data_IF_555223624412
#
_entry.id   IF_555223624412
#
_cell.length_a   1.000
_cell.length_b   1.000
_cell.length_c   1.000
_cell.angle_alpha   90.00
_cell.angle_beta   90.00
_cell.angle_gamma   90.00
#
_symmetry.space_group_name_H-M   'P 1'
#
loop_
_entity.id
_entity.type
_entity.pdbx_description
1 polymer ?
#
# COMPACT_ATOMS: atom_id res chain seq x y z
N UNK A 1 6.61 24.17 23.35
CA UNK A 1 5.18 24.12 23.70
C UNK A 1 4.44 24.00 22.26
N UNK A 2 4.36 22.53 21.78
CA UNK A 2 3.47 22.34 20.43
C UNK A 2 2.13 22.20 20.79
N UNK A 3 1.54 23.01 19.89
CA UNK A 3 -0.11 22.80 20.03
C UNK A 3 -0.25 22.27 18.84
N UNK A 4 -0.39 20.74 19.17
CA UNK A 4 -0.83 20.01 17.93
C UNK A 4 -2.52 19.90 17.58
N UNK A 5 -3.16 20.68 16.17
CA UNK A 5 -4.25 20.53 15.81
C UNK A 5 -4.68 19.19 14.72
N UNK A 6 -5.70 18.31 14.99
CA UNK A 6 -6.07 16.93 14.30
C UNK A 6 -6.69 17.83 13.05
N UNK A 7 -6.53 17.59 11.99
CA UNK A 7 -7.52 17.67 10.78
C UNK A 7 -7.53 16.36 10.57
N UNK A 8 -9.22 15.92 10.30
CA UNK A 8 -10.03 15.04 10.02
C UNK A 8 -10.95 15.59 8.96
N UNK A 9 -10.58 14.24 7.51
CA UNK A 9 -10.91 14.48 6.26
C UNK A 9 -11.87 13.40 5.94
N UNK A 10 -13.14 13.71 5.95
CA UNK A 10 -14.24 12.81 5.99
C UNK A 10 -14.98 13.26 4.60
N UNK A 11 -15.34 11.90 3.84
CA UNK A 11 -15.98 11.88 2.34
C UNK A 11 -17.50 11.14 2.98
N UNK A 12 -18.72 11.65 3.30
CA UNK A 12 -19.88 10.97 3.11
C UNK A 12 -20.67 10.36 1.92
N UNK A 13 -20.19 11.37 0.70
CA UNK A 13 -21.12 11.15 -0.31
C UNK A 13 -20.59 10.33 -1.62
N UNK A 14 -19.15 9.92 -1.51
CA UNK A 14 -18.77 8.82 -2.78
C UNK A 14 -18.49 8.27 -1.57
N UNK A 15 -18.97 6.54 -2.37
CA UNK A 15 -18.68 5.64 -1.65
C UNK A 15 -17.05 5.45 -1.62
N UNK A 16 -17.06 4.92 -0.34
CA UNK A 16 -15.73 5.02 0.26
C UNK A 16 -14.88 4.11 0.34
N UNK A 17 -14.77 3.51 -0.99
CA UNK A 17 -14.07 2.56 -1.38
C UNK A 17 -13.30 3.28 -3.29
N UNK A 18 -13.77 4.91 -3.50
CA UNK A 18 -13.25 5.88 -4.44
C UNK A 18 -12.36 6.59 -4.37
N UNK A 19 -12.37 6.71 -3.07
CA UNK A 19 -11.64 7.82 -2.67
C UNK A 19 -9.99 7.81 -1.58
N UNK A 20 -8.70 7.78 -2.07
CA UNK A 20 -7.59 7.32 -1.72
C UNK A 20 -6.84 8.97 -1.34
N UNK A 21 -6.72 9.44 -0.06
CA UNK A 21 -6.39 9.80 1.09
C UNK A 21 -4.45 9.89 1.45
N UNK A 22 -4.00 10.92 0.93
CA UNK A 22 -2.29 10.79 0.92
C UNK A 22 -1.91 12.05 1.83
N UNK A 23 -0.72 11.99 2.74
CA UNK A 23 -0.38 12.87 3.19
C UNK A 23 0.76 13.85 2.29
N UNK A 24 0.70 14.34 1.56
CA UNK A 24 1.70 15.24 1.24
C UNK A 24 2.68 15.42 1.79
N UNK A 25 4.24 14.71 2.40
CA UNK A 25 5.25 14.95 3.65
C UNK A 25 6.09 16.33 2.40
N UNK A 26 6.19 17.86 2.71
CA UNK A 26 6.43 18.64 2.46
C UNK A 26 7.76 19.38 3.09
N UNK A 27 9.03 18.33 3.08
CA UNK A 27 10.43 19.10 3.89
C UNK A 27 10.43 20.44 3.39
N UNK A 28 10.60 20.81 1.70
CA UNK A 28 11.31 21.36 0.72
C UNK A 28 10.43 21.36 -0.62
N UNK A 29 10.43 19.99 -1.14
CA UNK A 29 9.37 19.52 -2.14
C UNK A 29 8.84 18.63 -1.90
N UNK A 30 7.95 18.87 -2.45
CA UNK A 30 6.59 17.49 -2.30
C UNK A 30 6.82 16.18 -2.91
N UNK A 31 7.40 15.80 -1.99
CA UNK A 31 8.64 14.21 -2.55
C UNK A 31 7.51 12.89 -2.46
N UNK A 32 6.80 12.75 -1.64
CA UNK A 32 6.04 11.55 -0.42
C UNK A 32 4.73 11.67 -0.81
N UNK A 33 4.17 11.07 -1.10
CA UNK A 33 2.37 10.57 -0.80
C UNK A 33 2.36 9.45 -0.16
N UNK A 34 2.56 9.93 1.42
CA UNK A 34 2.21 8.86 2.13
C UNK A 34 0.83 8.45 2.53
N UNK A 35 0.34 7.44 2.96
CA UNK A 35 -1.00 7.15 2.58
C UNK A 35 -1.32 7.17 4.49
N UNK A 36 -2.55 7.70 4.30
CA UNK A 36 -3.55 8.14 5.64
C UNK A 36 -4.35 6.67 5.59
N UNK A 37 -4.14 6.49 6.95
CA UNK A 37 -4.83 5.42 7.40
C UNK A 37 -6.45 5.60 7.05
N UNK A 38 -7.36 4.63 6.18
CA UNK A 38 -8.63 4.87 6.18
C UNK A 38 -9.48 5.03 7.58
N UNK A 39 -9.21 3.93 8.73
CA UNK A 39 -9.61 3.95 9.62
C UNK A 39 -9.32 5.14 10.08
N UNK A 40 -8.51 5.79 10.51
CA UNK A 40 -8.35 6.81 10.91
C UNK A 40 -7.31 8.12 10.60
N UNK A 41 -8.51 8.66 9.85
CA UNK A 41 -7.81 9.88 8.64
C UNK A 41 -7.81 11.04 8.95
N UNK A 42 -6.86 10.87 10.01
CA UNK A 42 -6.45 12.30 10.99
C UNK A 42 -4.85 12.89 10.72
N UNK A 43 -4.91 13.76 10.01
CA UNK A 43 -3.12 14.32 10.54
C UNK A 43 -3.14 15.55 11.77
N UNK A 44 -1.36 15.30 12.16
CA UNK A 44 -1.54 15.83 13.21
C UNK A 44 -0.83 17.27 12.81
N UNK A 45 -0.85 18.49 12.59
CA UNK A 45 -0.18 19.85 12.20
C UNK A 45 0.40 20.42 13.52
N UNK A 46 1.85 20.71 13.47
CA UNK A 46 2.28 21.52 14.54
C UNK A 46 1.82 23.44 14.28
N UNK A 47 1.86 24.27 15.18
CA UNK A 47 2.09 25.71 15.10
C UNK A 47 3.22 25.93 13.91
N UNK A 48 2.51 26.67 12.92
CA UNK A 48 3.35 27.50 11.95
C UNK A 48 3.88 25.94 10.65
N UNK A 49 3.28 24.66 10.95
CA UNK A 49 3.64 23.78 9.94
C UNK A 49 2.33 24.02 8.52
N UNK A 50 2.79 23.66 7.63
CA UNK A 50 1.90 23.39 6.50
C UNK A 50 2.09 21.86 6.07
N UNK A 51 0.60 21.68 5.76
CA UNK A 51 0.53 19.98 5.60
C UNK A 51 -0.34 20.22 3.97
N UNK A 52 0.13 18.94 2.87
CA UNK A 52 -0.64 19.20 2.03
C UNK A 52 -1.62 17.40 2.27
N UNK A 53 -2.64 17.62 1.27
CA UNK A 53 -3.36 16.31 1.06
C UNK A 53 -3.68 16.08 0.02
N UNK A 54 -3.51 14.80 -0.58
CA UNK A 54 -3.80 14.46 -1.55
C UNK A 54 -4.79 13.56 -2.11
N UNK A 55 -5.76 14.00 -2.80
CA UNK A 55 -7.23 13.22 -2.80
C UNK A 55 -7.49 12.43 -4.76
N UNK A 56 -6.93 11.34 -4.12
CA UNK A 56 -7.03 10.32 -5.32
C UNK A 56 -8.81 10.16 -5.58
N UNK A 57 -9.39 10.80 -6.93
CA UNK A 57 -10.58 9.79 -7.71
C UNK A 57 -10.18 9.11 -8.33
N UNK A 58 -11.05 7.53 -7.78
CA UNK A 58 -10.70 6.39 -9.20
C UNK A 58 -11.99 6.41 -9.81
N UNK A 59 -12.41 6.65 -11.11
CA UNK A 59 -13.73 6.30 -12.03
C UNK A 59 -13.51 4.75 -12.06
N UNK A 60 -14.84 3.76 -12.02
CA UNK A 60 -14.86 2.76 -12.24
C UNK A 60 -14.98 2.31 -13.74
N UNK A 61 -15.01 1.39 -14.29
CA UNK A 61 -15.52 1.08 -15.58
C UNK A 61 -16.32 0.71 -15.79
N UNK A 62 -17.44 1.70 -16.40
CA UNK A 62 -19.09 1.92 -17.03
C UNK A 62 -19.63 2.37 -15.91
N UNK A 63 -18.84 3.25 -15.47
CA UNK A 63 -19.21 4.61 -14.60
C UNK A 63 -20.47 5.06 -16.01
N UNK A 64 -21.97 5.72 -15.69
CA UNK A 64 -22.65 6.67 -16.77
C UNK A 64 -21.84 7.70 -16.52
N UNK A 65 -22.04 8.61 -17.99
CA UNK A 65 -21.50 9.67 -18.17
C UNK A 65 -22.47 10.86 -17.24
N UNK A 66 -21.64 11.93 -16.99
CA UNK A 66 -22.76 13.11 -16.37
C UNK A 66 -21.94 13.57 -15.63
N UNK A 67 -22.48 14.74 -14.97
CA UNK A 67 -22.05 15.63 -13.74
C UNK A 67 -22.12 15.30 -12.34
N UNK A 68 -20.43 14.55 -11.55
CA UNK A 68 -21.24 14.15 -10.41
C UNK A 68 -21.04 15.34 -9.69
N UNK A 69 -21.48 15.10 -8.77
CA UNK A 69 -21.44 16.21 -7.54
C UNK A 69 -21.11 15.56 -6.15
N UNK A 70 -19.98 15.80 -5.65
CA UNK A 70 -19.23 15.58 -4.24
C UNK A 70 -19.13 16.17 -2.94
N UNK A 71 -18.61 15.72 -1.51
CA UNK A 71 -18.11 17.28 -1.06
C UNK A 71 -16.91 16.64 -0.16
N UNK A 72 -16.27 16.94 0.40
CA UNK A 72 -15.13 17.14 1.36
C UNK A 72 -15.20 17.91 2.83
N UNK A 73 -15.32 17.45 4.14
CA UNK A 73 -15.52 18.01 4.99
C UNK A 73 -14.08 17.64 5.63
N UNK A 74 -13.27 18.66 5.98
CA UNK A 74 -12.12 19.03 6.77
C UNK A 74 -12.47 19.48 8.21
N UNK A 75 -12.56 18.87 9.03
CA UNK A 75 -12.35 19.34 10.49
C UNK A 75 -11.46 19.72 11.38
N UNK A 76 -10.64 20.68 11.58
CA UNK A 76 -9.85 20.66 12.85
C UNK A 76 -10.65 20.83 14.14
N UNK A 77 -9.65 19.97 15.28
CA UNK A 77 -9.95 20.16 16.38
C UNK A 77 -8.63 20.45 17.25
N UNK A 78 -9.34 21.21 18.03
CA UNK A 78 -7.60 21.60 18.86
C UNK A 78 -7.60 20.86 20.08
N UNK A 79 -6.67 20.27 20.45
CA UNK A 79 -6.72 19.48 21.46
C UNK A 79 -6.41 20.82 22.56
N UNK A 80 -7.06 21.12 23.48
CA UNK A 80 -6.63 21.80 24.56
C UNK A 80 -5.70 20.63 25.17
N UNK A 81 -4.72 21.30 25.84
CA UNK A 81 -3.59 20.06 26.44
C UNK A 81 -3.67 20.68 27.97
N UNK A 82 -5.46 20.86 28.14
CA UNK A 82 -5.58 20.73 29.42
C UNK A 82 -5.92 20.00 30.50
N UNK A 83 -6.39 18.31 29.56
CA UNK A 83 -6.40 17.33 30.51
C UNK A 83 -5.00 16.31 30.26
N UNK A 84 -3.61 16.87 31.17
CA UNK A 84 -2.71 16.25 31.39
C UNK A 84 -2.94 15.03 31.58
N UNK A 85 -4.26 13.61 30.94
CA UNK A 85 -4.33 12.47 31.55
C UNK A 85 -2.68 11.67 31.03
N UNK A 86 -2.22 11.60 32.22
CA UNK A 86 -0.69 11.20 32.29
C UNK A 86 -0.88 10.03 31.50
N UNK A 87 -0.87 9.83 30.46
CA UNK A 87 -1.06 8.48 29.65
C UNK A 87 0.16 7.36 29.90
N UNK A 88 -0.86 6.48 30.55
CA UNK A 88 0.14 5.53 31.08
C UNK A 88 1.28 4.83 30.73
N UNK A 89 2.20 4.73 31.28
CA UNK A 89 3.62 4.66 30.96
C UNK A 89 3.34 3.09 29.98
N UNK A 90 4.46 3.27 28.85
CA UNK A 90 4.17 2.13 27.87
C UNK A 90 4.56 1.04 28.84
N UNK A 91 4.98 0.91 29.59
CA UNK A 91 5.15 -0.08 30.56
C UNK A 91 3.25 -0.67 31.04
N UNK A 92 2.63 -0.45 31.47
CA UNK A 92 1.38 -0.49 31.36
C UNK A 92 0.39 -0.52 30.60
N UNK A 93 0.69 0.18 29.44
CA UNK A 93 -0.38 -0.13 28.29
C UNK A 93 0.34 -1.48 27.31
N UNK A 94 1.23 -1.58 27.69
CA UNK A 94 1.60 -3.20 27.20
C UNK A 94 1.27 -4.45 28.39
N UNK A 95 1.13 -3.91 29.56
CA UNK A 95 1.29 -5.04 30.84
C UNK A 95 -0.99 -5.16 30.43
N UNK A 96 -1.92 -3.85 29.81
CA UNK A 96 -3.75 -4.39 29.42
C UNK A 96 -3.57 -4.75 28.13
N UNK A 97 -2.36 -4.52 27.46
CA UNK A 97 -2.45 -4.86 25.90
C UNK A 97 -2.17 -6.94 26.39
N UNK A 98 -1.55 -6.97 26.84
CA UNK A 98 -1.15 -8.37 27.20
C UNK A 98 -1.92 -9.19 28.01
N UNK A 99 -2.73 -8.51 28.97
CA UNK A 99 -3.96 -8.94 30.06
C UNK A 99 -5.03 -9.24 28.95
N UNK A 100 -5.29 -7.80 27.91
CA UNK A 100 -6.73 -8.26 27.01
C UNK A 100 -5.95 -9.35 25.96
N UNK A 101 -5.06 -9.25 25.42
CA UNK A 101 -4.92 -10.33 24.81
C UNK A 101 -4.83 -12.12 24.81
N UNK A 102 -4.52 -12.64 25.96
CA UNK A 102 -4.34 -13.61 27.13
C UNK A 102 -5.87 -13.77 27.17
N UNK A 103 -6.77 -12.75 27.39
CA UNK A 103 -8.15 -12.99 27.46
C UNK A 103 -8.88 -13.72 26.15
N UNK A 104 -8.20 -12.90 25.04
CA UNK A 104 -8.83 -13.23 23.58
C UNK A 104 -7.93 -14.85 23.38
N UNK A 105 -7.14 -15.20 23.73
CA UNK A 105 -6.45 -16.38 24.09
C UNK A 105 -7.56 -17.73 24.66
N UNK A 106 -7.72 -17.09 25.67
CA UNK A 106 -8.52 -18.21 26.48
C UNK A 106 -9.86 -18.24 26.16
N UNK A 107 -10.39 -17.24 25.28
CA UNK A 107 -11.43 -18.25 24.87
C UNK A 107 -11.57 -18.28 23.24
N UNK A 108 -10.66 -18.31 22.76
CA UNK A 108 -10.26 -18.83 20.96
C UNK A 108 -10.99 -20.20 20.99
N UNK A 109 -11.48 -20.86 19.75
CA UNK A 109 -12.01 -21.56 19.81
C UNK A 109 -10.96 -23.08 19.64
N UNK A 110 -11.08 -23.99 20.62
CA UNK A 110 -10.76 -24.98 20.65
C UNK A 110 -11.49 -26.29 21.01
N UNK A 111 -11.56 -27.45 20.48
CA UNK A 111 -12.03 -28.78 20.75
C UNK A 111 -12.15 -28.98 22.15
N UNK A 112 -13.36 -28.94 22.93
CA UNK A 112 -13.52 -28.99 24.58
C UNK A 112 -14.01 -30.03 24.54
N UNK A 113 -13.14 -30.30 25.89
CA UNK A 113 -13.35 -31.96 26.54
C UNK A 113 -13.99 -31.51 27.32
N UNK A 114 -14.64 -30.60 28.28
CA UNK A 114 -15.70 -30.65 29.05
C UNK A 114 -16.64 -29.43 29.39
N UNK A 115 -18.09 -29.52 29.78
CA UNK A 115 -18.43 -28.17 29.57
C UNK A 115 -17.99 -27.47 31.16
N UNK A 116 -17.38 -28.50 31.81
CA UNK A 116 -16.91 -28.08 33.50
C UNK A 116 -15.65 -26.56 32.98
N UNK A 117 -14.68 -26.84 32.49
CA UNK A 117 -13.38 -26.72 31.78
C UNK A 117 -14.26 -24.92 31.11
N UNK A 118 -14.97 -25.22 30.08
CA UNK A 118 -15.61 -23.85 29.63
C UNK A 118 -16.40 -22.76 30.44
N UNK A 119 -16.91 -23.02 31.63
CA UNK A 119 -17.46 -22.37 32.74
C UNK A 119 -15.96 -21.53 33.39
N UNK A 120 -14.73 -22.73 33.94
CA UNK A 120 -14.03 -22.10 34.44
C UNK A 120 -13.52 -21.07 33.54
N UNK A 121 -12.81 -21.15 32.24
CA UNK A 121 -12.49 -20.28 31.73
C UNK A 121 -13.15 -18.74 31.40
N UNK A 122 -14.66 -18.72 31.22
CA UNK A 122 -15.63 -18.06 30.90
C UNK A 122 -15.32 -16.97 32.20
N UNK A 123 -15.31 -17.76 33.82
CA UNK A 123 -15.29 -17.15 34.80
C UNK A 123 -13.73 -16.12 35.07
N UNK A 124 -12.72 -17.10 34.85
CA UNK A 124 -11.30 -16.60 34.58
C UNK A 124 -11.35 -15.14 33.46
N UNK A 125 -11.98 -15.72 32.08
CA UNK A 125 -12.15 -14.26 31.50
C UNK A 125 -12.68 -12.94 31.65
N UNK A 126 -14.26 -13.32 32.38
CA UNK A 126 -15.19 -12.43 33.38
C UNK A 126 -14.42 -11.43 34.16
N UNK A 127 -13.39 -12.07 35.19
CA UNK A 127 -12.99 -11.94 35.85
C UNK A 127 -11.79 -10.71 35.67
N UNK A 128 -11.10 -11.21 34.84
CA UNK A 128 -9.66 -10.06 34.50
C UNK A 128 -10.20 -8.67 34.09
N UNK A 129 -11.85 -9.03 32.65
CA UNK A 129 -12.18 -8.04 32.14
C UNK A 129 -12.91 -7.02 33.06
N UNK A 130 -13.63 -7.37 34.20
CA UNK A 130 -14.02 -6.52 35.18
C UNK A 130 -13.01 -5.81 35.65
N UNK A 131 -11.44 -6.14 36.40
CA UNK A 131 -10.64 -5.74 36.60
C UNK A 131 -10.27 -4.76 36.09
N UNK A 132 -9.95 -5.07 34.24
CA UNK A 132 -9.56 -4.03 33.78
C UNK A 132 -10.74 -2.84 32.86
N UNK A 133 -11.67 -3.07 33.30
CA UNK A 133 -13.01 -2.14 33.10
C UNK A 133 -12.82 -1.02 34.82
N UNK A 134 -12.42 -2.11 35.92
CA UNK A 134 -12.32 -0.74 37.51
C UNK A 134 -11.07 -0.62 37.15
N UNK A 135 -10.02 -0.17 36.39
CA UNK A 135 -9.19 0.62 35.99
C UNK A 135 -9.17 1.99 36.36
N UNK A 136 -8.97 2.31 37.19
CA UNK A 136 -9.51 4.20 37.69
C UNK A 136 -8.71 5.14 36.11
N UNK A 137 -8.34 4.44 35.26
CA UNK A 137 -7.73 5.56 34.27
C UNK A 137 -8.59 5.15 32.94
N UNK A 138 -9.65 4.15 32.74
CA UNK A 138 -11.09 3.97 32.49
C UNK A 138 -11.97 4.70 32.60
N UNK A 139 -12.04 4.82 33.96
CA UNK A 139 -13.50 5.97 34.37
C UNK A 139 -13.32 7.43 34.48
N UNK A 140 -12.14 7.64 34.01
CA UNK A 140 -12.00 9.14 33.45
C UNK A 140 -13.08 9.47 31.68
N UNK A 141 -13.56 8.35 31.41
CA UNK A 141 -14.19 8.13 29.98
C UNK A 141 -15.55 8.86 29.98
N UNK A 142 -16.22 8.92 31.26
CA UNK A 142 -18.01 9.25 31.65
C UNK A 142 -18.61 10.46 32.33
N UNK A 143 -17.67 11.01 32.78
CA UNK A 143 -18.10 12.37 32.95
C UNK A 143 -17.64 13.79 32.68
N UNK A 144 -18.26 14.36 31.27
CA UNK A 144 -18.47 15.74 31.69
C UNK A 144 -19.54 15.96 30.48
N UNK A 145 -20.96 16.34 30.69
CA UNK A 145 -22.02 16.80 29.93
C UNK A 145 -22.03 17.90 30.80
N UNK A 146 -21.84 19.05 31.63
CA UNK A 146 -22.16 19.43 32.00
C UNK A 146 -22.56 20.79 31.32
N UNK A 147 -23.69 21.39 31.19
CA UNK A 147 -24.17 22.96 30.96
C UNK A 147 -23.81 23.82 31.33
N UNK A 148 -22.39 24.30 30.81
CA UNK A 148 -21.78 25.59 30.97
C UNK A 148 -22.04 26.71 30.38
N UNK A 149 -22.25 28.11 30.58
CA UNK A 149 -22.27 29.06 29.82
C UNK A 149 -21.13 29.15 28.36
N UNK A 150 -20.96 29.01 27.71
CA UNK A 150 -20.72 28.90 26.58
C UNK A 150 -20.37 30.32 26.38
N UNK A 151 -18.98 31.38 26.62
CA UNK A 151 -18.82 32.60 25.66
C UNK A 151 -18.41 32.34 24.53
N UNK A 152 -19.12 33.60 23.30
CA UNK A 152 -18.37 33.26 21.90
C UNK A 152 -17.20 33.37 21.82
N UNK A 153 -16.14 33.60 22.49
CA UNK A 153 -15.01 32.72 21.92
C UNK A 153 -14.85 30.83 22.19
N UNK A 154 -15.87 30.35 22.47
CA UNK A 154 -15.68 28.80 22.77
C UNK A 154 -16.45 28.29 21.33
N UNK A 155 -16.78 29.04 20.02
CA UNK A 155 -17.51 28.86 19.44
C UNK A 155 -16.65 28.72 17.96
N UNK A 156 -15.45 28.70 18.25
CA UNK A 156 -13.83 28.68 17.43
C UNK A 156 -13.25 27.33 17.10
N UNK A 157 -14.08 26.74 18.54
CA UNK A 157 -13.68 25.21 18.77
C UNK A 157 -13.81 23.99 17.51
N UNK A 158 -14.72 24.03 16.67
CA UNK A 158 -15.05 23.22 15.14
C UNK A 158 -15.02 24.09 14.00
N UNK A 159 -13.96 24.51 13.43
CA UNK A 159 -13.54 24.65 12.31
C UNK A 159 -14.08 23.50 11.41
N UNK A 160 -15.42 23.42 10.69
CA UNK A 160 -15.42 22.47 9.59
C UNK A 160 -15.15 22.95 8.29
N UNK A 161 -14.66 23.25 7.70
CA UNK A 161 -14.37 23.75 6.09
C UNK A 161 -14.85 22.24 4.90
N UNK A 162 -15.84 22.64 4.07
CA UNK A 162 -16.33 22.18 3.43
C UNK A 162 -16.09 22.71 2.21
N UNK A 163 -15.77 21.35 1.39
CA UNK A 163 -14.92 21.64 -0.21
C UNK A 163 -16.02 20.94 -1.11
N UNK A 164 -16.78 21.70 -2.03
CA UNK A 164 -17.75 21.19 -3.33
C UNK A 164 -16.61 20.66 -4.19
N UNK A 165 -16.90 19.47 -4.80
CA UNK A 165 -15.95 18.73 -5.86
C UNK A 165 -17.30 18.56 -6.96
N UNK A 166 -16.86 18.29 -8.43
CA UNK A 166 -17.48 18.47 -9.40
C UNK A 166 -16.53 17.56 -10.31
N UNK A 167 -17.33 16.48 -10.33
CA UNK A 167 -16.26 15.40 -11.20
C UNK A 167 -17.49 15.64 -12.96
N UNK A 168 -16.85 15.83 -14.38
CA UNK A 168 -17.30 15.51 -14.67
C UNK A 168 -16.76 13.86 -15.76
N UNK A 169 -17.70 13.16 -15.82
CA UNK A 169 -17.43 11.39 -16.61
C UNK A 169 -18.09 12.03 -17.95
N UNK A 170 -17.03 11.44 -18.71
CA UNK A 170 -17.31 11.89 -20.51
C UNK A 170 -17.99 10.23 -20.78
N UNK A 171 -18.15 10.29 -22.01
CA UNK A 171 -19.02 9.03 -22.66
C UNK A 171 -17.22 8.54 -23.31
N UNK A 172 -16.53 8.08 -22.84
CA UNK A 172 -15.38 7.08 -23.21
C UNK A 172 -14.69 6.35 -21.48
N UNK A 173 -14.31 5.21 -22.49
CA UNK A 173 -13.78 4.28 -21.62
C UNK A 173 -12.13 4.47 -21.90
N UNK A 174 -11.51 4.57 -20.63
CA UNK A 174 -9.98 4.00 -21.04
C UNK A 174 -9.48 2.70 -21.37
N UNK A 175 -9.07 2.38 -22.17
CA UNK A 175 -8.87 0.52 -22.76
C UNK A 175 -8.74 0.33 -21.39
N UNK A 176 -8.23 -1.24 -21.12
CA UNK A 176 -7.89 -1.78 -20.07
C UNK A 176 -6.34 -2.18 -20.69
N UNK A 177 -6.52 -2.53 -21.88
CA UNK A 177 -4.92 -2.57 -22.82
C UNK A 177 -4.10 -1.25 -23.35
N UNK A 178 -3.19 -0.85 -22.33
CA UNK A 178 -2.44 -0.04 -22.89
C UNK A 178 -1.73 0.01 -24.58
N UNK A 179 -2.22 1.22 -25.54
CA UNK A 179 -2.24 1.18 -26.36
C UNK A 179 -0.79 1.94 -26.82
N UNK A 180 0.06 2.56 -25.85
CA UNK A 180 1.52 2.72 -25.60
C UNK A 180 2.04 1.84 -24.98
N UNK A 181 2.83 1.17 -24.97
CA UNK A 181 3.86 0.52 -24.19
C UNK A 181 4.42 1.66 -23.28
N UNK A 182 4.14 2.04 -21.47
CA UNK A 182 5.07 2.58 -21.20
C UNK A 182 5.54 1.64 -19.63
N UNK A 183 6.83 2.08 -19.79
CA UNK A 183 7.68 1.15 -19.13
C UNK A 183 8.32 2.00 -17.75
N UNK A 184 8.39 1.24 -16.56
CA UNK A 184 9.41 2.02 -15.77
C UNK A 184 9.75 1.01 -14.43
N UNK A 185 11.10 1.51 -14.47
CA UNK A 185 12.15 0.42 -13.83
C UNK A 185 12.63 1.09 -11.82
N UNK A 186 12.87 -0.23 -11.58
CA UNK A 186 13.82 0.02 -10.14
C UNK A 186 14.52 -1.21 -10.25
N UNK A 187 15.92 -1.02 -9.89
CA UNK A 187 17.00 -1.82 -9.78
C UNK A 187 16.76 -3.21 -8.04
N UNK A 188 16.80 -4.08 -8.99
CA UNK A 188 16.72 -5.25 -7.47
C UNK A 188 17.45 -4.72 -6.73
N UNK A 189 18.56 -4.62 -6.67
CA UNK A 189 19.50 -4.09 -5.25
C UNK A 189 19.19 -2.89 -4.43
N UNK A 190 18.19 -1.74 -4.98
CA UNK A 190 17.67 -0.95 -4.20
C UNK A 190 16.58 -1.95 -3.59
N UNK A 191 15.83 -2.59 -3.87
CA UNK A 191 14.64 -3.11 -3.01
C UNK A 191 15.10 -4.48 -1.62
N UNK A 192 16.69 -5.03 -2.28
CA UNK A 192 17.14 -5.74 -1.10
C UNK A 192 17.78 -5.05 -0.20
N UNK A 193 18.37 -3.79 -0.57
CA UNK A 193 19.07 -3.04 0.23
C UNK A 193 18.26 -2.00 0.95
N UNK A 194 17.39 -1.51 0.57
CA UNK A 194 15.93 -1.12 1.70
C UNK A 194 15.03 -1.55 2.73
N UNK A 195 14.93 -3.01 2.09
CA UNK A 195 14.23 -4.19 2.70
C UNK A 195 15.41 -5.18 3.64
N UNK A 196 16.52 -4.97 3.05
CA UNK A 196 17.26 -5.91 4.01
C UNK A 196 17.03 -7.48 3.56
N UNK A 197 16.41 -7.13 2.15
CA UNK A 197 16.15 -9.02 1.43
C UNK A 197 17.07 -9.62 1.21
N UNK A 198 17.31 -10.70 1.25
CA UNK A 198 18.57 -11.49 0.52
C UNK A 198 17.41 -11.91 -1.12
N UNK A 199 18.36 -12.14 -2.33
CA UNK A 199 18.00 -12.69 -3.64
C UNK A 199 17.01 -13.74 -3.35
N UNK A 200 15.95 -13.89 -4.39
CA UNK A 200 15.58 -15.57 -4.34
C UNK A 200 14.82 -15.55 -3.09
N UNK A 201 14.50 -15.03 -1.93
CA UNK A 201 13.67 -15.09 -0.65
C UNK A 201 12.11 -14.68 -1.52
N UNK A 202 11.73 -15.16 -0.35
CA UNK A 202 10.21 -15.58 -0.34
C UNK A 202 9.22 -13.66 -0.15
N UNK A 203 10.29 -13.17 0.89
CA UNK A 203 10.29 -11.51 0.62
C UNK A 203 10.49 -10.80 -0.08
N UNK A 204 11.91 -11.31 -1.28
CA UNK A 204 12.55 -10.62 -2.06
C UNK A 204 11.32 -10.50 -3.15
N UNK A 205 10.68 -12.07 -3.53
CA UNK A 205 10.03 -12.13 -4.76
C UNK A 205 7.96 -11.60 -3.86
N UNK A 206 8.05 -11.42 -2.81
CA UNK A 206 6.95 -10.67 -2.16
C UNK A 206 7.08 -8.79 -2.53
N UNK A 207 8.30 -8.77 -2.54
CA UNK A 207 8.24 -7.11 -2.39
C UNK A 207 8.33 -6.82 -4.11
N UNK A 208 8.58 -7.41 -4.73
CA UNK A 208 8.68 -7.53 -6.77
C UNK A 208 6.69 -7.67 -6.72
N UNK A 209 5.77 -8.59 -6.27
CA UNK A 209 5.00 -9.02 -6.91
C UNK A 209 3.89 -7.41 -5.65
N UNK A 210 4.68 -6.77 -4.94
CA UNK A 210 3.80 -5.35 -4.64
C UNK A 210 4.29 -4.72 -5.46
N UNK A 211 5.63 -4.44 -6.06
CA UNK A 211 5.74 -3.35 -7.02
C UNK A 211 5.14 -3.44 -8.76
N UNK A 212 5.10 -4.74 -9.19
CA UNK A 212 4.66 -5.20 -9.95
C UNK A 212 2.94 -4.66 -10.29
N UNK A 213 2.17 -5.38 -9.34
CA UNK A 213 0.52 -4.84 -8.69
C UNK A 213 0.63 -3.66 -9.16
N UNK A 214 1.48 -2.60 -8.10
CA UNK A 214 1.34 -1.23 -8.51
C UNK A 214 1.33 -0.95 -9.33
N UNK A 215 2.59 -1.27 -10.47
CA UNK A 215 2.81 -0.56 -12.19
C UNK A 215 1.68 -1.34 -12.97
N UNK A 216 0.93 -2.18 -12.44
CA UNK A 216 -0.06 -2.77 -13.78
C UNK A 216 -1.42 -1.91 -13.36
N UNK A 217 -1.60 -1.70 -11.99
CA UNK A 217 -2.81 -0.55 -11.82
C UNK A 217 -2.50 0.76 -12.60
N UNK A 218 -1.48 1.17 -13.07
CA UNK A 218 -1.56 2.05 -14.10
C UNK A 218 -0.99 1.90 -15.46
N UNK A 219 -0.93 0.63 -15.80
CA UNK A 219 -0.83 0.40 -17.06
C UNK A 219 0.50 0.62 -17.10
N UNK A 220 1.45 0.08 -16.74
CA UNK A 220 3.11 0.46 -16.90
C UNK A 220 3.40 -1.18 -16.56
N UNK A 221 4.32 -0.73 -17.71
CA UNK A 221 5.01 -2.44 -17.82
C UNK A 221 6.66 -2.35 -16.57
N UNK A 222 6.72 -3.25 -15.75
CA UNK A 222 7.78 -3.06 -14.92
C UNK A 222 8.70 -3.61 -15.47
N UNK A 223 10.05 -3.00 -14.90
CA UNK A 223 11.78 -3.20 -15.35
C UNK A 223 12.47 -3.31 -14.27
N UNK A 224 12.86 -4.99 -14.16
CA UNK A 224 14.09 -5.46 -13.12
C UNK A 224 15.38 -5.27 -13.51
N UNK A 225 16.56 -4.25 -12.93
CA UNK A 225 17.64 -4.58 -13.31
C UNK A 225 18.85 -4.75 -11.86
N UNK A 226 19.72 -5.23 -12.47
CA UNK A 226 20.82 -5.43 -11.70
C UNK A 226 22.04 -4.57 -11.95
N UNK A 227 22.67 -4.25 -11.83
CA UNK A 227 24.27 -3.80 -12.30
C UNK A 227 25.17 -4.22 -11.36
N UNK A 228 26.61 -4.14 -12.27
CA UNK A 228 27.86 -5.01 -11.46
C UNK A 228 27.83 -6.38 -12.08
N UNK A 229 28.57 -7.15 -11.23
CA UNK A 229 29.21 -8.09 -11.52
C UNK A 229 28.20 -9.64 -12.15
N UNK A 230 27.01 -9.50 -11.69
CA UNK A 230 25.60 -9.88 -12.11
C UNK A 230 25.04 -9.45 -12.59
N UNK A 231 25.09 -8.42 -13.63
CA UNK A 231 24.29 -7.44 -14.71
C UNK A 231 23.50 -8.56 -15.27
N UNK A 232 21.90 -8.13 -14.82
CA UNK A 232 20.94 -9.24 -15.50
C UNK A 232 19.67 -7.68 -15.46
N UNK A 233 18.89 -7.35 -16.93
CA UNK A 233 18.42 -6.97 -17.20
C UNK A 233 16.59 -8.04 -17.02
N UNK A 234 15.90 -8.27 -16.30
CA UNK A 234 14.63 -8.34 -16.52
C UNK A 234 13.98 -7.65 -16.75
N UNK A 235 13.53 -7.24 -18.19
CA UNK A 235 13.03 -6.09 -19.26
C UNK A 235 12.05 -6.09 -19.41
N UNK A 236 11.03 -5.97 -18.41
CA UNK A 236 9.81 -6.03 -19.26
C UNK A 236 8.76 -7.26 -18.64
N UNK A 237 9.19 -8.14 -17.73
CA UNK A 237 8.94 -9.27 -17.37
C UNK A 237 8.83 -9.30 -15.78
N UNK A 238 8.25 -10.28 -15.84
CA UNK A 238 7.86 -10.80 -14.28
C UNK A 238 9.02 -11.48 -13.76
N UNK A 239 9.59 -11.36 -11.86
CA UNK A 239 10.22 -12.03 -11.70
C UNK A 239 10.48 -14.10 -11.63
N UNK A 240 9.48 -14.59 -11.51
CA UNK A 240 9.42 -15.81 -11.19
C UNK A 240 9.35 -16.13 -12.82
N UNK A 241 10.07 -17.68 -12.90
CA UNK A 241 10.50 -18.64 -13.91
C UNK A 241 9.08 -18.96 -14.78
N UNK A 242 9.37 -18.86 -16.36
CA UNK A 242 8.12 -19.17 -16.65
C UNK A 242 7.30 -20.68 -16.77
N UNK A 243 7.77 -21.31 -15.52
CA UNK A 243 6.73 -22.43 -15.28
C UNK A 243 6.35 -22.31 -14.18
N UNK A 244 6.37 -21.12 -13.44
CA UNK A 244 5.79 -20.60 -12.20
C UNK A 244 4.74 -19.81 -12.25
N UNK A 245 3.20 -20.39 -11.57
CA UNK A 245 1.99 -20.08 -11.98
C UNK A 245 1.98 -18.67 -11.76
N UNK A 246 2.90 -17.99 -10.64
CA UNK A 246 2.38 -16.44 -10.92
C UNK A 246 2.96 -15.61 -12.35
N UNK A 247 3.66 -16.56 -13.36
CA UNK A 247 4.42 -15.72 -14.89
C UNK A 247 2.76 -15.86 -15.63
N UNK A 248 2.27 -17.13 -15.35
CA UNK A 248 1.43 -17.13 -16.42
C UNK A 248 0.06 -16.01 -15.68
N UNK A 249 -0.26 -15.94 -14.45
CA UNK A 249 -1.17 -14.74 -14.35
C UNK A 249 -0.76 -13.60 -14.61
N UNK A 250 0.91 -12.86 -14.02
CA UNK A 250 1.10 -12.02 -14.89
C UNK A 250 1.41 -11.93 -16.89
N UNK A 251 1.71 -12.48 -17.16
CA UNK A 251 1.53 -12.32 -18.71
C UNK A 251 0.17 -12.69 -19.28
N UNK A 252 -0.85 -13.22 -18.56
CA UNK A 252 -2.25 -13.05 -18.98
C UNK A 252 -2.69 -12.13 -18.92
N UNK A 253 -2.31 -11.25 -18.45
CA UNK A 253 -3.03 -9.92 -17.67
C UNK A 253 -3.49 -8.92 -18.94
N UNK A 254 -4.71 -8.44 -18.90
CA UNK A 254 -4.60 -7.57 -20.62
C UNK A 254 -3.89 -6.10 -19.97
N UNK A 255 -3.63 -6.11 -18.80
CA UNK A 255 -2.81 -4.53 -18.21
C UNK A 255 -1.64 -4.79 -19.33
N UNK A 256 -0.95 -5.92 -19.00
CA UNK A 256 0.56 -5.85 -19.43
C UNK A 256 0.07 -6.26 -21.07
N UNK A 257 0.51 -4.75 -22.06
CA UNK A 257 0.56 -5.00 -23.44
C UNK A 257 1.95 -5.60 -24.11
N UNK A 258 2.68 -6.12 -23.64
CA UNK A 258 4.14 -6.87 -24.07
C UNK A 258 5.31 -7.19 -22.89
N UNK A 259 5.58 -8.13 -22.92
CA UNK A 259 6.75 -8.31 -22.01
C UNK A 259 7.76 -8.93 -22.77
N UNK A 260 8.80 -8.56 -21.97
CA UNK A 260 10.40 -9.58 -23.14
C UNK A 260 10.72 -11.06 -22.61
N UNK A 261 11.12 -11.90 -23.85
CA UNK A 261 11.30 -12.96 -22.80
C UNK A 261 12.28 -12.98 -21.81
N UNK A 262 12.56 -13.48 -20.86
CA UNK A 262 13.59 -13.16 -19.82
C UNK A 262 15.13 -13.58 -20.48
N UNK A 263 15.82 -12.41 -20.87
CA UNK A 263 16.92 -12.76 -21.28
C UNK A 263 17.89 -13.04 -20.40
N UNK A 264 18.47 -14.03 -19.89
CA UNK A 264 19.26 -14.71 -19.01
C UNK A 264 20.51 -14.25 -19.80
N UNK A 265 21.96 -12.94 -19.18
CA UNK A 265 22.91 -13.22 -19.69
C UNK A 265 23.85 -14.26 -19.92
N UNK A 266 23.81 -15.02 -21.06
CA UNK A 266 24.33 -15.81 -20.81
C UNK A 266 25.90 -15.49 -21.87
N UNK A 267 26.45 -14.74 -20.70
CA UNK A 267 27.83 -14.63 -21.21
C UNK A 267 28.65 -15.56 -21.13
N UNK A 268 28.12 -16.70 -20.62
CA UNK A 268 29.11 -17.89 -20.51
C UNK A 268 28.33 -18.83 -21.65
N UNK A 269 28.93 -19.19 -23.23
CA UNK A 269 28.53 -19.54 -24.07
C UNK A 269 28.41 -21.16 -23.89
N UNK A 270 27.66 -21.57 -22.90
CA UNK A 270 27.84 -22.64 -22.16
C UNK A 270 26.01 -23.58 -23.13
N UNK A 271 26.63 -24.83 -23.14
CA UNK A 271 25.37 -25.60 -23.51
C UNK A 271 23.72 -26.18 -22.32
N UNK A 272 24.26 -25.63 -21.30
CA UNK A 272 23.29 -25.78 -20.27
C UNK A 272 22.29 -24.52 -20.14
N UNK A 273 22.66 -23.08 -20.49
CA UNK A 273 21.87 -21.57 -20.59
C UNK A 273 21.66 -22.24 -21.83
N UNK A 274 22.12 -22.25 -22.49
CA UNK A 274 20.84 -22.55 -24.05
C UNK A 274 19.96 -23.79 -23.72
N UNK A 275 20.48 -24.77 -23.47
CA UNK A 275 18.88 -25.85 -22.92
C UNK A 275 17.79 -24.91 -21.81
N UNK A 276 18.49 -24.38 -21.23
CA UNK A 276 17.70 -24.01 -20.19
C UNK A 276 16.64 -22.51 -21.09
N UNK A 277 17.72 -21.77 -21.65
CA UNK A 277 16.59 -20.91 -22.36
C UNK A 277 15.31 -21.47 -23.45
N UNK A 278 16.14 -22.61 -24.18
CA UNK A 278 15.07 -23.22 -24.94
C UNK A 278 13.83 -23.39 -24.10
N UNK A 279 14.25 -24.61 -23.16
CA UNK A 279 13.26 -24.79 -22.34
C UNK A 279 11.87 -24.27 -21.84
N UNK A 280 12.28 -22.55 -21.70
CA UNK A 280 12.04 -21.27 -21.48
C UNK A 280 10.64 -21.33 -22.11
N UNK A 281 11.55 -21.10 -23.17
CA UNK A 281 10.92 -20.66 -24.75
C UNK A 281 9.92 -21.32 -25.19
N UNK A 282 10.01 -22.63 -24.95
CA UNK A 282 9.16 -23.80 -25.61
C UNK A 282 8.05 -23.79 -24.74
N UNK A 283 8.10 -23.54 -23.28
CA UNK A 283 7.22 -23.31 -22.16
C UNK A 283 6.30 -22.15 -22.29
N UNK A 284 6.71 -20.91 -22.85
CA UNK A 284 5.47 -19.18 -23.56
C UNK A 284 5.23 -19.69 -24.10
N UNK A 285 5.65 -20.20 -25.65
CA UNK A 285 5.13 -20.57 -26.59
C UNK A 285 4.03 -21.19 -26.78
N UNK A 286 3.68 -22.25 -25.95
CA UNK A 286 2.94 -22.74 -25.36
C UNK A 286 0.98 -22.52 -24.58
N UNK A 287 1.66 -21.29 -24.71
CA UNK A 287 0.99 -20.10 -23.80
C UNK A 287 0.02 -19.04 -24.58
N UNK A 288 -1.34 -19.38 -24.58
CA UNK A 288 -1.87 -17.51 -25.24
C UNK A 288 -1.24 -16.45 -25.27
N UNK A 289 -0.61 -16.26 -24.11
CA UNK A 289 -0.30 -14.80 -24.04
C UNK A 289 1.11 -14.61 -24.43
N UNK A 290 1.70 -15.59 -25.51
CA UNK A 290 2.57 -15.53 -26.25
C UNK A 290 2.74 -14.60 -27.75
N UNK A 291 1.85 -14.12 -28.21
CA UNK A 291 1.37 -13.06 -28.73
C UNK A 291 2.13 -11.55 -28.27
N UNK A 292 2.36 -11.54 -27.00
CA UNK A 292 2.82 -10.15 -26.10
C UNK A 292 4.01 -10.60 -26.36
N UNK A 293 4.96 -11.53 -26.09
CA UNK A 293 6.15 -11.81 -26.18
C UNK A 293 7.11 -11.31 -27.04
N UNK A 294 8.35 -10.75 -26.69
CA UNK A 294 9.32 -10.13 -27.93
C UNK A 294 10.48 -10.48 -27.36
N UNK A 295 11.51 -10.85 -27.82
CA UNK A 295 12.50 -10.89 -27.76
C UNK A 295 13.51 -9.34 -27.53
N UNK A 296 14.55 -8.82 -26.62
CA UNK A 296 15.20 -7.98 -26.23
C UNK A 296 16.49 -8.52 -26.39
N UNK A 297 17.49 -8.21 -27.19
CA UNK A 297 18.81 -8.67 -28.05
C UNK A 297 20.11 -7.88 -27.42
N UNK A 298 19.56 -6.54 -27.11
CA UNK A 298 20.80 -6.16 -26.80
C UNK A 298 20.56 -4.55 -26.40
N UNK A 299 20.87 -4.51 -25.44
CA UNK A 299 20.63 -2.84 -24.80
C UNK A 299 22.16 -2.12 -24.77
N UNK A 300 21.44 -0.73 -25.10
CA UNK A 300 22.79 0.42 -26.08
C UNK A 300 23.96 -0.26 -26.58
N UNK A 301 23.45 -0.18 -27.91
CA UNK A 301 24.58 -0.72 -28.65
C UNK A 301 25.35 0.20 -29.15
N UNK A 302 26.89 -0.27 -28.80
CA UNK A 302 27.93 0.84 -29.39
C UNK A 302 28.29 0.55 -30.46
N UNK A 303 28.42 1.17 -31.99
CA UNK A 303 28.58 0.90 -33.03
C UNK A 303 29.59 -0.15 -33.36
N UNK A 304 29.11 -1.08 -33.57
CA UNK A 304 29.98 -2.17 -33.90
C UNK A 304 31.31 -1.44 -35.50
N UNK A 305 32.38 -1.22 -34.76
CA UNK A 305 33.61 -1.12 -35.73
C UNK A 305 33.59 -2.16 -36.39
N UNK A 306 32.89 -2.59 -37.69
CA UNK A 306 33.67 -3.52 -38.65
C UNK A 306 35.07 -2.83 -39.08
N UNK A 307 35.77 -3.75 -38.45
CA UNK A 307 37.25 -4.18 -38.98
C UNK A 307 37.10 -4.99 -39.97
N UNK A 308 36.99 -4.28 -41.25
CA UNK A 308 37.46 -5.77 -42.24
C UNK A 308 38.58 -6.17 -41.96
N UNK A 309 38.05 -7.53 -42.06
CA UNK A 309 38.87 -8.61 -42.19
C UNK A 309 39.98 -8.42 -43.58
N UNK A 310 41.37 -8.06 -43.64
CA UNK A 310 42.50 -8.34 -44.55
C UNK A 310 42.90 -10.01 -44.69
#
# INVERSE_FOLDING_TARGET
>A
MGNFRYCRVCADTMHRSLLLLRRQVCLCVPDALVPIDPLSPQISIQPGETAAVWVSVNVPCGQPPGLYEGEIFITAVKTELDSRTESLPKSEKCRLYRELRSCLDLTGPRDYSSPEEMVQRLTSASTVLRRVLDNPALQDCQENNGFGDMMDEDVINNISVRLKLSLTVWDFTLPVTPSLPAVFGISETVIEDRFCLEHGTEGWYSALDHHFRWLLQYRISPFFCRWGDSMRILAYTCPWPADHPKANEYYSDPRLAAYAVPYAPILSCTDAAKNSLRREVEILKSKPHWSKAYFYLWDEVRYFTFSAMS
#
